data_IF_036709510313
#
_entry.id   IF_036709510313
#
_cell.length_a   1.000
_cell.length_b   1.000
_cell.length_c   1.000
_cell.angle_alpha   90.00
_cell.angle_beta   90.00
_cell.angle_gamma   90.00
#
_symmetry.space_group_name_H-M   'P 1'
#
loop_
_entity.id
_entity.type
_entity.pdbx_description
1 polymer ?
#
# COMPACT_ATOMS: atom_id res chain seq x y z
N UNK A 1 -16.33 4.81 1.29
CA UNK A 1 -16.47 4.04 2.06
C UNK A 1 -17.22 2.53 2.15
N UNK A 2 -18.03 2.66 1.55
CA UNK A 2 -19.76 1.42 0.93
C UNK A 2 -19.42 0.41 0.22
N UNK A 3 -17.68 0.73 0.36
CA UNK A 3 -17.28 -0.82 -1.02
C UNK A 3 -16.98 -2.09 0.08
N UNK A 4 -17.40 -3.30 -0.43
CA UNK A 4 -16.89 -4.16 0.03
C UNK A 4 -15.26 -4.46 0.11
N UNK A 5 -14.82 -4.51 1.47
CA UNK A 5 -13.52 -4.24 1.54
C UNK A 5 -12.90 -5.54 2.22
N UNK A 6 -11.89 -6.37 1.22
CA UNK A 6 -11.40 -7.50 1.80
C UNK A 6 -10.06 -7.61 1.81
N UNK A 7 -9.56 -7.44 3.36
CA UNK A 7 -8.05 -6.98 4.06
C UNK A 7 -7.54 -7.93 3.47
N UNK A 8 -7.53 -9.18 2.72
CA UNK A 8 -6.72 -10.06 2.33
C UNK A 8 -6.44 -9.49 0.68
N UNK A 9 -7.20 -9.22 -0.15
CA UNK A 9 -7.04 -9.15 -1.65
C UNK A 9 -6.04 -7.76 -1.61
N UNK A 10 -6.64 -6.39 -0.27
CA UNK A 10 -6.19 -5.74 -0.30
C UNK A 10 -5.17 -5.34 0.15
N UNK A 11 -4.11 -6.44 1.13
CA UNK A 11 -2.84 -6.12 1.05
C UNK A 11 -1.98 -7.20 0.41
N UNK A 12 -1.97 -8.24 -0.84
CA UNK A 12 -1.73 -8.69 -1.80
C UNK A 12 -1.63 -7.63 -2.58
N UNK A 13 -2.62 -6.53 -2.83
CA UNK A 13 -2.35 -5.90 -4.00
C UNK A 13 -0.96 -4.67 -3.37
N UNK A 14 -0.92 -4.13 -2.75
CA UNK A 14 -0.08 -3.53 -1.83
C UNK A 14 1.22 -4.41 -1.39
N UNK A 15 1.61 -5.50 -1.95
CA UNK A 15 2.61 -6.36 -2.05
C UNK A 15 3.01 -6.73 -3.07
N UNK A 16 2.26 -6.84 -4.33
CA UNK A 16 2.18 -6.89 -6.03
C UNK A 16 2.88 -5.53 -6.13
N UNK A 17 2.55 -4.08 -5.98
CA UNK A 17 2.97 -2.85 -6.10
C UNK A 17 4.18 -2.75 -5.03
N UNK A 18 4.63 -3.41 -4.17
CA UNK A 18 5.58 -3.37 -3.35
C UNK A 18 6.73 -4.55 -4.27
N UNK A 19 6.49 -5.23 -4.58
CA UNK A 19 7.54 -6.18 -5.72
C UNK A 19 7.64 -5.69 -6.64
N UNK A 20 7.00 -4.94 -7.57
CA UNK A 20 7.64 -4.68 -9.21
C UNK A 20 8.52 -3.19 -8.74
N UNK A 21 8.00 -2.61 -7.56
CA UNK A 21 9.02 -1.64 -7.31
C UNK A 21 10.72 -1.91 -6.71
N UNK A 22 10.81 -2.95 -5.86
CA UNK A 22 11.96 -3.36 -5.56
C UNK A 22 12.46 -4.03 -6.81
N UNK A 23 12.06 -4.92 -7.74
CA UNK A 23 12.63 -5.20 -8.91
C UNK A 23 13.18 -4.39 -9.54
N UNK A 24 11.93 -3.45 -9.93
CA UNK A 24 12.44 -1.87 -11.24
C UNK A 24 13.71 -1.39 -10.17
N UNK A 25 13.60 -0.65 -9.32
CA UNK A 25 14.31 0.21 -8.26
C UNK A 25 16.17 -0.86 -7.89
N UNK A 26 15.95 -1.70 -8.27
CA UNK A 26 17.18 -3.20 -8.42
C UNK A 26 17.77 -3.33 -6.92
N UNK A 27 16.46 -2.97 -6.00
CA UNK A 27 16.45 -3.14 -4.29
C UNK A 27 16.63 -4.61 -4.24
N UNK A 28 16.96 -4.81 -2.97
CA UNK A 28 16.87 -5.92 -2.22
C UNK A 28 15.69 -6.53 -1.33
N UNK A 29 14.98 -7.76 -1.39
CA UNK A 29 13.65 -7.65 -0.96
C UNK A 29 13.72 -7.80 0.80
N UNK A 30 12.50 -6.98 1.21
CA UNK A 30 12.58 -6.55 2.42
C UNK A 30 13.11 -5.05 2.78
N UNK A 31 13.78 -4.44 2.06
CA UNK A 31 14.34 -2.85 1.23
C UNK A 31 13.11 -2.01 2.02
N UNK A 32 13.26 -0.77 2.72
CA UNK A 32 11.91 0.23 2.71
C UNK A 32 11.83 0.95 1.26
N UNK A 33 10.83 1.38 1.07
CA UNK A 33 10.23 2.48 0.10
C UNK A 33 9.81 3.20 0.69
N UNK A 34 9.99 4.84 0.03
CA UNK A 34 9.47 5.96 -0.09
C UNK A 34 7.70 5.93 0.21
N UNK A 35 6.79 5.85 1.49
CA UNK A 35 5.92 5.73 1.66
C UNK A 35 4.98 6.40 0.36
N UNK A 36 5.44 7.84 0.32
CA UNK A 36 5.04 8.97 -1.30
C UNK A 36 5.07 8.17 -2.54
N UNK A 37 6.31 7.58 -2.63
CA UNK A 37 6.14 6.91 -3.96
C UNK A 37 5.11 5.71 -4.02
N UNK A 38 5.43 4.76 -3.11
CA UNK A 38 4.47 3.74 -2.77
C UNK A 38 3.12 4.02 -2.82
N UNK A 39 2.58 5.38 -2.51
CA UNK A 39 1.01 5.44 -2.19
C UNK A 39 0.61 6.07 -4.08
N UNK A 40 1.65 7.26 -4.76
CA UNK A 40 1.59 7.11 -6.46
C UNK A 40 1.74 5.74 -7.14
N UNK A 41 1.89 5.40 -7.19
CA UNK A 41 2.63 3.83 -7.35
C UNK A 41 1.35 2.84 -7.58
N UNK A 42 0.67 2.66 -6.07
CA UNK A 42 -0.45 2.10 -5.77
C UNK A 42 -2.02 2.64 -6.62
N UNK A 43 -1.72 3.76 -6.20
CA UNK A 43 -3.21 4.87 -7.21
C UNK A 43 -2.87 4.64 -8.35
N UNK A 44 -1.37 4.45 -9.21
CA UNK A 44 -1.67 4.30 -10.41
C UNK A 44 -2.05 2.97 -11.06
N UNK A 45 -1.41 1.73 -9.76
CA UNK A 45 -1.68 0.28 -10.31
C UNK A 45 -3.85 0.07 -10.32
N UNK A 46 -4.04 0.68 -9.57
CA UNK A 46 -5.71 0.83 -9.48
C UNK A 46 -6.58 1.48 -10.88
N UNK A 47 -5.69 2.02 -11.94
CA UNK A 47 -6.35 2.25 -13.15
C UNK A 47 -6.16 1.04 -13.76
N UNK A 48 -7.09 1.15 -15.12
CA UNK A 48 -7.09 0.31 -16.11
C UNK A 48 -6.24 0.98 -16.99
N UNK A 49 -5.48 -0.36 -17.35
CA UNK A 49 -4.60 -0.27 -18.78
C UNK A 49 -5.33 0.68 -20.15
N UNK A 50 -6.72 0.12 -19.94
CA UNK A 50 -7.34 1.52 -21.41
C UNK A 50 -7.23 2.69 -20.57
N UNK A 51 -6.82 3.16 -19.80
CA UNK A 51 -6.68 4.81 -18.83
C UNK A 51 -5.56 5.32 -19.71
N UNK A 52 -4.42 4.55 -19.77
CA UNK A 52 -3.24 5.03 -20.13
C UNK A 52 -3.64 5.02 -21.32
N UNK A 53 -3.80 4.47 -22.26
CA UNK A 53 -4.13 4.22 -23.57
C UNK A 53 -4.87 5.60 -24.22
N UNK A 54 -6.14 5.98 -23.44
CA UNK A 54 -7.19 6.86 -23.65
C UNK A 54 -7.54 8.06 -22.44
N UNK A 55 -6.88 8.68 -22.21
CA UNK A 55 -7.28 9.55 -20.73
C UNK A 55 -8.20 10.62 -21.13
N UNK A 56 -8.70 10.70 -22.27
CA UNK A 56 -9.63 11.75 -22.63
C UNK A 56 -10.98 10.98 -22.20
N UNK A 57 -11.27 9.42 -22.78
CA UNK A 57 -12.35 9.09 -22.66
C UNK A 57 -12.42 8.11 -21.62
N UNK A 58 -11.78 7.60 -20.37
CA UNK A 58 -11.90 6.83 -19.52
C UNK A 58 -11.37 7.88 -18.13
N UNK A 59 -12.66 7.30 -16.82
CA UNK A 59 -11.91 8.04 -15.93
C UNK A 59 -11.33 7.67 -14.93
N UNK A 60 -10.49 8.40 -14.21
CA UNK A 60 -9.53 8.12 -13.48
C UNK A 60 -10.35 7.52 -12.33
N UNK A 61 -10.05 6.29 -11.91
CA UNK A 61 -10.84 6.03 -10.58
C UNK A 61 -9.77 6.57 -9.08
N UNK A 62 -10.34 7.44 -8.74
CA UNK A 62 -9.52 8.29 -7.54
C UNK A 62 -9.50 7.64 -6.26
N UNK A 63 -8.50 7.45 -5.94
CA UNK A 63 -8.26 7.03 -4.89
C UNK A 63 -7.38 7.94 -4.16
N UNK A 64 -8.22 8.39 -2.83
CA UNK A 64 -7.33 9.20 -1.96
C UNK A 64 -6.42 8.76 -0.54
N UNK A 65 -6.05 9.68 -0.16
CA UNK A 65 -4.86 9.27 0.81
C UNK A 65 -5.85 9.18 1.94
N UNK A 66 -6.65 9.47 2.56
CA UNK A 66 -7.83 9.35 3.90
C UNK A 66 -8.38 7.80 3.03
N UNK A 67 -8.46 7.57 1.99
CA UNK A 67 -8.97 6.16 1.81
C UNK A 67 -8.30 5.47 1.85
N UNK A 68 -6.83 5.43 1.83
CA UNK A 68 -5.74 4.78 1.59
C UNK A 68 -5.46 4.38 3.44
N UNK A 69 -5.31 5.49 3.88
CA UNK A 69 -5.17 5.64 5.44
C UNK A 69 -6.46 4.60 6.04
N UNK A 70 -7.48 5.03 5.80
CA UNK A 70 -8.25 3.91 6.22
C UNK A 70 -8.78 2.94 5.83
N UNK A 71 -8.04 1.97 4.93
CA UNK A 71 -7.92 0.95 4.21
C UNK A 71 -6.63 0.10 5.40
N UNK A 72 -5.57 0.52 5.09
CA UNK A 72 -4.72 0.52 5.92
C UNK A 72 -4.89 -0.16 7.40
N UNK A 73 -5.65 1.11 8.09
CA UNK A 73 -6.24 0.66 9.37
C UNK A 73 -7.40 -0.74 9.41
N UNK A 74 -8.01 -0.23 8.21
CA UNK A 74 -8.92 -1.63 8.47
C UNK A 74 -8.15 -3.09 8.21
N UNK A 75 -6.83 -3.15 7.71
CA UNK A 75 -6.38 -4.19 7.50
C UNK A 75 -5.61 -4.44 9.06
N UNK A 76 -5.09 -3.74 9.13
CA UNK A 76 -4.80 -4.13 10.92
C UNK A 76 -5.99 -4.54 11.92
N UNK A 77 -7.26 -4.36 11.46
CA UNK A 77 -8.26 -4.48 12.48
C UNK A 77 -8.80 -6.04 11.84
N UNK A 78 -8.10 -6.49 10.78
CA UNK A 78 -9.10 -7.60 10.55
C UNK A 78 -8.42 -8.63 10.93
N UNK A 79 -6.82 -8.23 11.26
CA UNK A 79 -6.03 -9.36 12.17
C UNK A 79 -5.76 -10.90 10.91
N UNK A 80 -5.48 -10.43 9.75
CA UNK A 80 -5.09 -11.57 9.16
C UNK A 80 -3.99 -12.15 8.93
N UNK A 81 -3.07 -11.04 9.59
CA UNK A 81 -1.78 -11.35 9.76
C UNK A 81 -0.74 -11.06 8.53
N UNK A 82 -1.01 -11.15 7.19
CA UNK A 82 -0.17 -10.67 6.37
C UNK A 82 -0.85 -10.76 4.84
N UNK A 83 -0.04 -11.01 3.96
CA UNK A 83 -0.61 -11.49 2.68
C UNK A 83 -0.58 -13.14 2.78
N UNK A 84 -1.36 -13.45 1.34
CA UNK A 84 -1.64 -15.03 1.09
C UNK A 84 -0.16 -15.71 0.77
N UNK A 85 0.79 -15.05 0.69
CA UNK A 85 2.10 -15.40 0.50
C UNK A 85 2.85 -15.72 1.90
N UNK A 86 2.39 -15.07 3.03
CA UNK A 86 2.95 -15.24 4.38
C UNK A 86 3.75 -13.90 4.41
N UNK A 87 3.54 -12.59 3.60
CA UNK A 87 4.47 -11.75 3.80
C UNK A 87 3.74 -10.23 4.56
N UNK A 88 4.64 -9.84 5.91
CA UNK A 88 3.85 -8.96 6.86
C UNK A 88 3.95 -7.74 6.29
N UNK A 89 3.39 -6.40 6.71
CA UNK A 89 3.61 -4.74 5.78
C UNK A 89 4.49 -4.56 7.30
N UNK A 90 4.93 -3.99 7.12
CA UNK A 90 5.98 -3.16 7.94
C UNK A 90 5.78 -1.47 7.67
N UNK A 91 5.25 -0.74 8.16
CA UNK A 91 5.28 0.74 8.14
C UNK A 91 6.70 1.61 9.23
N UNK A 92 7.14 1.86 8.93
CA UNK A 92 8.27 2.76 9.44
C UNK A 92 8.04 4.77 9.42
N UNK A 93 8.29 4.66 10.66
CA UNK A 93 8.32 6.08 10.78
C UNK A 93 9.85 7.05 11.39
N UNK A 94 10.38 7.95 9.99
CA UNK A 94 11.67 8.20 9.98
C UNK A 94 12.05 10.11 10.08
N UNK A 95 12.75 10.43 9.86
CA UNK A 95 13.32 12.12 9.27
C UNK A 95 13.35 12.12 7.22
N UNK A 96 11.85 12.55 6.89
CA UNK A 96 11.68 12.88 5.86
C UNK A 96 10.66 12.96 5.24
N UNK A 97 9.88 12.93 4.06
CA UNK A 97 8.77 13.35 3.44
C UNK A 97 8.02 12.07 4.07
N UNK A 98 7.02 12.26 4.29
CA UNK A 98 6.09 11.36 5.03
C UNK A 98 4.53 11.44 4.59
N UNK A 99 3.71 10.53 4.67
CA UNK A 99 2.38 10.81 4.92
C UNK A 99 1.47 10.14 6.44
N UNK A 100 0.68 10.81 6.44
CA UNK A 100 -0.32 10.46 7.70
C UNK A 100 -1.38 9.31 7.68
N UNK A 101 -0.96 8.12 8.19
CA UNK A 101 -1.73 6.48 7.94
C UNK A 101 -2.47 7.11 9.35
N UNK A 102 -3.06 5.59 9.60
CA UNK A 102 -3.95 5.70 10.49
C UNK A 102 -3.00 4.06 10.84
N UNK A 103 -2.83 3.82 12.05
CA UNK A 103 -1.61 2.97 12.82
C UNK A 103 -2.55 1.83 13.39
N UNK A 104 -2.51 0.73 13.47
CA UNK A 104 -2.93 -0.32 14.39
C UNK A 104 -3.64 -0.03 15.90
N UNK A 105 -3.52 0.62 16.17
CA UNK A 105 -4.57 1.39 17.63
C UNK A 105 -5.43 2.48 16.97
N UNK A 106 -5.86 2.96 15.80
CA UNK A 106 -6.60 3.98 15.42
C UNK A 106 -5.80 5.47 15.15
N UNK A 107 -4.63 5.55 15.87
CA UNK A 107 -3.79 6.59 15.42
C UNK A 107 -3.20 7.30 14.74
N UNK A 108 -3.11 8.70 13.87
CA UNK A 108 -2.53 9.18 13.16
C UNK A 108 -1.34 9.14 13.30
N UNK A 109 -0.35 8.35 12.13
CA UNK A 109 1.00 8.25 12.55
C UNK A 109 1.73 9.19 11.46
N UNK A 110 3.00 9.44 11.72
CA UNK A 110 4.03 9.84 10.54
C UNK A 110 4.31 8.49 9.71
N UNK A 111 4.24 8.21 8.86
CA UNK A 111 4.75 7.10 7.87
C UNK A 111 5.59 7.55 6.77
N UNK A 112 7.20 7.24 7.41
CA UNK A 112 7.98 7.35 5.84
C UNK A 112 8.48 6.57 4.90
N UNK A 113 8.16 5.18 5.10
CA UNK A 113 8.13 3.90 4.64
C UNK A 113 7.69 2.82 4.86
N UNK A 114 7.91 2.00 3.78
CA UNK A 114 6.97 0.46 3.82
C UNK A 114 8.04 -0.20 3.22
N UNK A 115 7.60 -1.59 3.92
CA UNK A 115 8.26 -3.05 3.55
C UNK A 115 7.33 -3.76 3.69
N UNK A 116 7.68 -5.09 2.67
CA UNK A 116 7.15 -6.49 3.04
C UNK A 116 8.68 -7.55 3.66
N UNK A 117 8.34 -8.05 4.99
CA UNK A 117 8.66 -9.07 5.14
C UNK A 117 8.06 -10.61 5.41
N UNK A 118 8.92 -11.97 5.35
CA UNK A 118 8.27 -13.20 5.74
C UNK A 118 7.86 -13.14 6.70
N UNK A 119 6.96 -13.49 6.96
CA UNK A 119 6.66 -13.40 8.37
C UNK A 119 7.72 -15.31 8.79
N UNK A 120 8.82 -14.95 9.85
CA UNK A 120 9.14 -15.82 10.65
C UNK A 120 8.28 -16.76 11.85
N UNK A 121 8.07 -18.06 11.42
CA UNK A 121 7.10 -19.01 12.30
C UNK A 121 7.94 -18.72 13.52
#
# INVERSE_FOLDING_TARGET
YDRPYDPEKFIDSLYQVYAELIKTEKLRFSDSISIQKFYLEYVISLQNKTFFQNMDKTKFKGYSLDQFSVDIWRYFQAGIGGTSQGFELKLTSSRGPSLWLIDSQGEPRRITAISFHKQQE
#
